data_IF_204805184818
#
_entry.id   IF_204805184818
#
_cell.length_a   1.000
_cell.length_b   1.000
_cell.length_c   1.000
_cell.angle_alpha   90.00
_cell.angle_beta   90.00
_cell.angle_gamma   90.00
#
_symmetry.space_group_name_H-M   'P 1'
#
loop_
_entity.id
_entity.type
_entity.pdbx_description
1 polymer ?
#
# COMPACT_ATOMS: atom_id res chain seq x y z
N UNK A 1 -9.20 -6.46 0.45
CA UNK A 1 -9.77 -5.21 1.58
C UNK A 1 -10.17 -4.35 0.43
N UNK A 2 -11.50 -3.97 1.32
CA UNK A 2 -12.09 -3.12 0.85
C UNK A 2 -11.65 -1.43 1.15
N UNK A 3 -11.67 -0.77 -0.15
CA UNK A 3 -11.13 0.66 0.86
C UNK A 3 -12.12 1.73 1.06
N UNK A 4 -12.18 2.10 2.31
CA UNK A 4 -13.12 3.16 2.91
C UNK A 4 -13.05 4.78 2.29
N UNK A 5 -11.81 5.02 2.58
CA UNK A 5 -11.48 6.90 2.62
C UNK A 5 -9.65 6.86 2.08
N UNK A 6 -9.30 7.56 1.18
CA UNK A 6 -8.16 8.09 1.22
C UNK A 6 -7.83 9.15 2.16
N UNK A 7 -6.59 9.16 2.41
CA UNK A 7 -5.96 10.39 3.48
C UNK A 7 -5.29 10.93 2.58
N UNK A 8 -5.20 12.49 3.55
CA UNK A 8 -4.72 13.49 2.81
C UNK A 8 -5.20 14.69 1.92
N UNK A 9 -6.61 14.67 2.34
CA UNK A 9 -7.22 15.91 1.88
C UNK A 9 -8.76 15.62 1.86
N UNK A 10 -9.56 16.90 2.31
CA UNK A 10 -10.88 16.60 1.95
C UNK A 10 -11.57 15.97 0.60
N UNK A 11 -11.29 16.36 -0.31
CA UNK A 11 -11.45 16.71 -1.68
C UNK A 11 -10.55 15.21 -2.47
N UNK A 12 -9.98 14.82 -1.74
CA UNK A 12 -9.02 13.34 -2.23
C UNK A 12 -10.00 12.26 -2.67
N UNK A 13 -9.57 12.00 -4.00
CA UNK A 13 -10.70 11.22 -4.66
C UNK A 13 -10.03 9.11 -5.06
N UNK A 14 -8.22 9.61 -5.09
CA UNK A 14 -7.34 8.75 -5.81
C UNK A 14 -6.64 8.78 -4.89
N UNK A 15 -5.45 7.41 -4.82
CA UNK A 15 -4.68 7.20 -4.05
C UNK A 15 -3.92 6.42 -4.85
N UNK A 16 -2.59 6.72 -5.08
CA UNK A 16 -1.09 6.55 -6.38
C UNK A 16 -0.17 5.78 -4.91
N UNK A 17 0.57 4.92 -5.50
CA UNK A 17 1.82 4.57 -4.68
C UNK A 17 2.11 5.35 -3.77
N UNK A 18 2.56 4.50 -2.44
CA UNK A 18 2.49 5.72 -0.82
C UNK A 18 1.36 6.60 -0.46
N UNK A 19 0.61 6.19 -1.13
CA UNK A 19 -0.62 6.77 -0.30
C UNK A 19 -1.16 5.91 0.87
N UNK A 20 -2.07 6.47 1.65
CA UNK A 20 -2.36 5.71 2.95
C UNK A 20 -4.32 6.03 2.63
N UNK A 21 -4.41 5.16 3.12
CA UNK A 21 -5.88 4.99 3.26
C UNK A 21 -6.63 4.10 3.64
N UNK A 22 -7.67 4.17 4.28
CA UNK A 22 -8.71 3.60 5.81
C UNK A 22 -9.22 2.63 4.53
N UNK A 23 -9.54 0.85 4.99
CA UNK A 23 -10.11 -0.14 4.64
C UNK A 23 -10.53 -0.77 5.41
N UNK A 24 -11.47 -1.72 4.91
CA UNK A 24 -12.28 -3.00 6.07
C UNK A 24 -11.62 -4.21 5.44
N UNK A 25 -11.84 -5.16 6.09
CA UNK A 25 -10.97 -6.84 6.00
C UNK A 25 -11.77 -7.56 5.22
N UNK A 26 -12.28 -7.73 4.26
CA UNK A 26 -13.28 -8.57 3.70
C UNK A 26 -12.89 -9.81 3.61
N UNK A 27 -11.56 -10.31 3.66
CA UNK A 27 -11.49 -11.80 3.95
C UNK A 27 -10.01 -11.95 4.37
N UNK A 28 -10.13 -12.76 5.15
CA UNK A 28 -8.39 -12.63 6.09
C UNK A 28 -8.29 -14.26 6.07
N UNK A 29 -7.39 -14.52 6.02
CA UNK A 29 -7.03 -16.41 6.20
C UNK A 29 -7.23 -16.63 8.11
N UNK A 30 -7.19 -18.04 8.22
CA UNK A 30 -7.92 -18.03 9.61
C UNK A 30 -6.42 -18.40 10.54
N UNK A 31 -5.93 -17.68 11.52
CA UNK A 31 -5.11 -17.56 12.13
C UNK A 31 -4.29 -16.06 12.09
N UNK A 32 -4.85 -15.57 10.97
CA UNK A 32 -4.47 -14.02 10.79
C UNK A 32 -4.40 -13.37 12.16
N UNK A 33 -3.76 -12.25 12.30
CA UNK A 33 -3.56 -11.60 13.11
C UNK A 33 -4.86 -10.40 13.01
N UNK A 34 -5.02 -9.95 12.11
CA UNK A 34 -6.81 -9.16 11.84
C UNK A 34 -7.77 -9.93 11.09
N UNK A 35 -8.90 -9.51 11.63
CA UNK A 35 -10.05 -10.00 11.18
C UNK A 35 -11.16 -9.52 10.46
N UNK A 36 -11.87 -10.17 9.36
CA UNK A 36 -12.54 -9.89 9.02
C UNK A 36 -13.52 -9.00 9.31
N UNK A 37 -14.18 -7.39 8.82
CA UNK A 37 -14.66 -6.76 9.35
C UNK A 37 -14.07 -5.65 10.02
N UNK A 38 -12.67 -5.90 10.05
CA UNK A 38 -12.00 -5.01 11.04
C UNK A 38 -11.41 -3.83 9.92
N UNK A 39 -11.17 -2.53 10.50
CA UNK A 39 -11.19 -1.55 10.10
C UNK A 39 -9.99 -1.34 10.54
N UNK A 40 -9.02 -1.12 9.38
CA UNK A 40 -7.15 -0.91 9.17
C UNK A 40 -7.00 0.34 8.26
N UNK A 41 -5.65 0.44 8.72
CA UNK A 41 -4.98 1.43 7.48
C UNK A 41 -4.02 0.86 6.51
N UNK A 42 -3.96 0.92 5.36
CA UNK A 42 -3.31 0.68 4.58
C UNK A 42 -2.43 1.16 3.99
N UNK A 43 -1.18 1.05 3.14
CA UNK A 43 -0.45 1.92 1.82
C UNK A 43 -0.33 1.12 0.90
N UNK A 44 -0.57 1.94 -0.18
CA UNK A 44 -0.90 1.16 -1.63
C UNK A 44 0.47 1.07 -2.30
N UNK A 45 1.27 0.01 -2.53
CA UNK A 45 1.89 -0.39 -3.05
C UNK A 45 2.69 -0.95 -4.54
N UNK A 46 1.53 -0.97 -5.41
CA UNK A 46 1.59 -1.55 -6.51
C UNK A 46 0.34 -0.82 -6.90
N UNK A 47 0.03 -0.16 -8.23
CA UNK A 47 -0.95 0.18 -9.25
C UNK A 47 -1.11 0.17 -10.08
N UNK A 48 -2.28 -0.39 -11.24
CA UNK A 48 -2.64 -0.82 -12.50
C UNK A 48 -2.93 0.45 -13.47
N UNK A 49 -3.18 1.35 -12.87
CA UNK A 49 -2.67 2.91 -13.74
C UNK A 49 -1.42 3.22 -13.35
N UNK A 50 -1.23 4.41 -14.48
CA UNK A 50 0.54 4.23 -14.68
C UNK A 50 0.54 5.81 -13.56
N UNK A 51 1.64 5.47 -12.97
CA UNK A 51 2.05 6.35 -11.93
C UNK A 51 3.62 6.99 -12.96
N UNK A 52 3.57 8.74 -13.05
CA UNK A 52 5.00 9.35 -13.90
C UNK A 52 5.61 9.56 -12.48
N UNK A 53 7.19 9.22 -13.27
CA UNK A 53 8.62 9.24 -12.45
C UNK A 53 8.88 11.12 -12.50
N UNK A 54 9.89 11.47 -11.64
CA UNK A 54 10.63 12.88 -12.27
C UNK A 54 11.89 13.05 -13.26
N UNK A 55 12.02 11.23 -13.62
CA UNK A 55 13.03 11.28 -14.75
C UNK A 55 11.65 11.10 -15.91
N UNK A 56 10.76 11.50 -16.02
CA UNK A 56 9.87 11.06 -17.20
C UNK A 56 9.04 9.81 -17.43
N UNK A 57 10.15 8.66 -17.07
CA UNK A 57 9.72 7.27 -16.95
C UNK A 57 7.92 7.08 -16.71
N UNK A 58 7.24 6.32 -16.85
CA UNK A 58 6.17 5.54 -16.28
C UNK A 58 6.60 4.11 -15.52
N UNK A 59 5.52 4.23 -14.41
CA UNK A 59 5.65 2.43 -14.03
C UNK A 59 4.03 2.33 -13.94
N UNK A 60 3.82 0.86 -14.17
CA UNK A 60 2.28 0.64 -13.73
C UNK A 60 2.91 -1.26 -13.26
N UNK A 61 1.79 -1.73 -13.00
CA UNK A 61 2.01 -3.20 -12.15
C UNK A 61 0.50 -3.83 -13.38
N UNK A 62 0.63 -4.94 -13.10
CA UNK A 62 -0.46 -5.65 -13.01
C UNK A 62 -1.73 -5.65 -12.78
N UNK A 63 -1.52 -6.00 -11.36
CA UNK A 63 -2.50 -5.64 -10.26
C UNK A 63 -2.28 -4.45 -9.40
N UNK A 64 -3.49 -4.22 -8.42
CA UNK A 64 -3.63 -3.16 -7.30
C UNK A 64 -3.25 -3.93 -6.42
N UNK A 65 -2.33 -3.42 -5.39
CA UNK A 65 -1.74 -3.87 -3.94
C UNK A 65 -1.65 -3.04 -2.95
N UNK A 66 -1.78 -3.53 -2.13
CA UNK A 66 -1.90 -2.42 -0.56
C UNK A 66 -0.92 -3.47 0.48
N UNK A 67 -0.37 -2.63 1.25
CA UNK A 67 0.17 -3.18 2.61
C UNK A 67 -0.50 -2.74 4.28
N UNK A 68 -1.08 -3.76 4.64
CA UNK A 68 -1.29 -3.66 6.17
C UNK A 68 -0.40 -2.53 6.64
N UNK A 69 -0.36 -1.10 6.99
CA UNK A 69 0.00 -0.49 8.49
C UNK A 69 -0.68 -0.32 9.60
N UNK A 70 0.79 0.02 10.48
CA UNK A 70 -0.06 0.71 12.24
C UNK A 70 0.12 2.09 11.88
N UNK A 71 -0.46 2.80 13.04
CA UNK A 71 -0.42 4.66 13.47
C UNK A 71 1.18 4.71 13.34
N UNK A 72 2.01 3.54 13.15
CA UNK A 72 3.56 4.65 13.17
C UNK A 72 4.18 4.03 11.63
N UNK A 73 2.82 3.99 11.02
CA UNK A 73 3.38 3.59 9.43
C UNK A 73 4.24 2.65 9.23
N UNK A 74 4.35 1.44 10.33
CA UNK A 74 4.84 0.44 10.12
C UNK A 74 4.05 -0.56 9.50
N UNK A 75 5.00 -1.88 8.71
CA UNK A 75 3.98 -2.66 8.02
C UNK A 75 3.26 -4.01 9.14
N UNK A 76 2.42 -4.30 9.25
CA UNK A 76 1.59 -4.68 10.52
C UNK A 76 2.37 -6.74 10.29
N UNK A 77 2.60 -6.83 9.23
CA UNK A 77 3.45 -8.10 8.81
C UNK A 77 4.70 -8.58 8.50
N UNK A 78 5.35 -9.38 8.66
CA UNK A 78 6.44 -9.97 8.46
C UNK A 78 7.32 -9.91 7.01
N UNK A 79 6.54 -10.37 6.04
CA UNK A 79 6.91 -10.66 4.82
C UNK A 79 6.22 -9.88 4.01
N UNK A 80 6.46 -9.37 2.38
CA UNK A 80 6.14 -8.93 1.29
C UNK A 80 6.22 -9.41 0.12
N UNK A 81 5.01 -9.44 -0.41
CA UNK A 81 5.06 -10.66 -1.71
C UNK A 81 4.78 -9.91 -2.79
N UNK A 82 5.82 -9.95 -3.81
CA UNK A 82 6.12 -9.32 -5.06
C UNK A 82 6.64 -8.19 -5.20
N UNK A 83 6.82 -7.58 -6.05
CA UNK A 83 7.39 -6.49 -6.56
C UNK A 83 6.69 -5.19 -5.60
N UNK A 84 7.58 -3.93 -5.62
CA UNK A 84 7.03 -2.76 -5.04
C UNK A 84 7.19 -1.69 -5.66
N UNK A 85 6.82 -0.40 -5.55
CA UNK A 85 7.41 0.45 -6.21
C UNK A 85 8.58 1.73 -5.66
N UNK A 86 9.65 2.03 -5.96
CA UNK A 86 10.56 2.63 -5.63
C UNK A 86 10.21 4.37 -4.63
N UNK A 87 8.83 4.80 -5.14
CA UNK A 87 8.38 5.93 -4.62
C UNK A 87 7.71 5.48 -2.91
N UNK A 88 7.88 4.46 -2.38
CA UNK A 88 7.85 3.60 -1.09
C UNK A 88 8.76 4.52 -0.11
N UNK A 89 10.13 4.66 -1.01
CA UNK A 89 11.02 5.60 -0.23
C UNK A 89 10.91 7.01 0.03
N UNK A 90 10.76 7.79 -0.99
CA UNK A 90 10.34 9.16 -0.83
C UNK A 90 9.48 8.83 -0.12
N UNK A 91 8.15 8.29 -0.10
CA UNK A 91 7.19 8.47 1.31
C UNK A 91 7.89 8.12 2.76
N UNK A 92 8.96 7.30 2.71
CA UNK A 92 9.60 7.22 4.08
C UNK A 92 9.08 5.65 4.32
N UNK A 93 8.44 4.81 3.58
CA UNK A 93 8.38 3.29 4.08
C UNK A 93 9.48 2.66 4.07
N UNK A 94 10.67 3.27 4.55
CA UNK A 94 11.83 2.17 4.24
C UNK A 94 11.65 1.22 4.86
N UNK A 95 10.72 0.45 5.97
CA UNK A 95 10.76 -1.51 6.38
C UNK A 95 10.31 -1.97 5.36
N UNK A 96 8.92 -1.31 4.61
CA UNK A 96 8.40 -2.19 3.34
C UNK A 96 9.35 -2.40 2.35
N UNK A 97 10.03 -1.14 1.83
CA UNK A 97 11.18 -1.53 0.64
C UNK A 97 12.15 -2.52 1.41
N UNK A 98 12.57 -2.78 2.28
CA UNK A 98 13.67 -3.88 2.75
C UNK A 98 13.08 -4.92 3.30
N UNK A 99 11.61 -5.44 3.05
CA UNK A 99 11.18 -6.61 3.04
C UNK A 99 10.26 -7.00 2.03
N UNK A 100 10.63 -6.21 0.77
CA UNK A 100 10.30 -6.77 0.04
C UNK A 100 11.15 -7.18 -1.44
N UNK A 101 10.71 -8.25 -2.00
CA UNK A 101 11.77 -9.36 -2.76
C UNK A 101 12.65 -8.70 -3.92
N UNK A 102 11.33 -7.13 -4.32
CA UNK A 102 12.06 -6.83 -5.75
C UNK A 102 11.62 -5.06 -5.54
N UNK A 103 12.40 -4.40 -6.01
CA UNK A 103 11.91 -3.02 -5.89
C UNK A 103 11.60 -2.21 -7.67
N UNK A 104 10.70 -1.45 -8.24
CA UNK A 104 11.15 -0.98 -9.57
C UNK A 104 10.89 0.20 -8.89
#
# INVERSE_FOLDING_TARGET
VLCIKVLGGSKRRYASIGDIFVATVKDANPGAAVKKGEVVKCVVVRTKKECRRPDGSYIRFDENAAVLINDQNQPRGTRIFGPVGRELRDHKFMRIVSLAPEVL
#
